data_IF_776579102396
#
_entry.id   IF_776579102396
#
_cell.length_a   1.000
_cell.length_b   1.000
_cell.length_c   1.000
_cell.angle_alpha   90.00
_cell.angle_beta   90.00
_cell.angle_gamma   90.00
#
_symmetry.space_group_name_H-M   'P 1'
#
loop_
_entity.id
_entity.type
_entity.pdbx_description
1 polymer ?
#
# COMPACT_ATOMS: atom_id res chain seq x y z
N UNK A 1 20.65 -6.73 -2.61
CA UNK A 1 21.32 -8.13 -1.89
C UNK A 1 21.10 -9.35 -2.61
N UNK A 2 21.85 -10.38 -1.90
CA UNK A 2 21.78 -11.73 -2.58
C UNK A 2 20.93 -11.85 -2.78
N UNK A 3 20.09 -12.83 -3.85
CA UNK A 3 18.47 -13.44 -4.66
C UNK A 3 19.19 -14.92 -3.33
N UNK A 4 17.83 -15.13 -2.53
CA UNK A 4 18.17 -16.00 -1.57
C UNK A 4 16.85 -16.59 -2.16
N UNK A 5 16.19 -17.89 -1.84
CA UNK A 5 15.01 -18.80 -1.32
C UNK A 5 14.16 -18.02 -0.21
N UNK A 6 14.99 -17.57 0.74
CA UNK A 6 14.00 -16.78 1.57
C UNK A 6 13.31 -15.03 1.02
N UNK A 7 14.17 -14.88 0.03
CA UNK A 7 13.85 -13.39 -0.63
C UNK A 7 12.50 -13.47 -1.27
N UNK A 8 11.73 -12.01 -1.50
CA UNK A 8 10.20 -11.73 -1.57
C UNK A 8 10.38 -12.38 -2.88
N UNK A 9 9.41 -13.11 -3.51
CA UNK A 9 8.58 -12.98 -5.34
C UNK A 9 8.96 -11.38 -6.09
N UNK A 10 9.34 -11.59 -6.86
CA UNK A 10 9.84 -10.31 -7.79
C UNK A 10 7.78 -10.62 -8.73
N UNK A 11 7.28 -9.39 -7.69
CA UNK A 11 5.90 -8.68 -7.99
C UNK A 11 5.55 -7.05 -7.25
N UNK A 12 4.93 -7.00 -7.21
CA UNK A 12 3.85 -5.63 -6.95
C UNK A 12 4.09 -4.97 -5.52
N UNK A 13 3.82 -6.02 -4.63
CA UNK A 13 3.90 -6.21 -3.31
C UNK A 13 5.55 -6.18 -2.84
N UNK A 14 6.21 -7.05 -3.46
CA UNK A 14 7.69 -6.97 -3.24
C UNK A 14 8.53 -5.61 -3.45
N UNK A 15 7.64 -4.96 -4.43
CA UNK A 15 8.67 -3.48 -5.03
C UNK A 15 7.53 -2.57 -3.91
N UNK A 16 6.73 -2.57 -3.67
CA UNK A 16 6.57 -2.05 -2.34
C UNK A 16 6.94 -1.89 -1.11
N UNK A 17 6.96 -3.09 -0.87
CA UNK A 17 7.97 -3.29 0.39
C UNK A 17 9.41 -2.99 0.15
N UNK A 18 9.77 -3.05 -0.90
CA UNK A 18 11.16 -2.15 -0.96
C UNK A 18 11.39 -0.85 -0.62
N UNK A 19 9.80 -0.25 -1.21
CA UNK A 19 10.10 1.35 -1.29
C UNK A 19 9.57 1.60 0.68
N UNK A 20 8.73 0.58 1.08
CA UNK A 20 8.48 0.64 2.22
C UNK A 20 9.72 0.61 3.03
N UNK A 21 10.53 -0.17 3.29
CA UNK A 21 12.28 -0.17 3.90
C UNK A 21 12.70 0.84 4.17
N UNK A 22 12.87 0.89 2.30
CA UNK A 22 14.27 2.36 2.40
C UNK A 22 13.11 3.50 2.38
N UNK A 23 12.51 3.94 1.76
CA UNK A 23 12.13 5.10 1.81
C UNK A 23 10.42 5.43 2.60
N UNK A 24 10.01 4.79 3.40
CA UNK A 24 9.14 4.39 4.43
C UNK A 24 7.76 4.66 3.96
N UNK A 25 6.86 5.07 4.83
CA UNK A 25 5.41 4.96 4.73
C UNK A 25 4.92 5.53 3.19
N UNK A 26 5.33 6.44 3.70
CA UNK A 26 5.03 7.80 2.60
C UNK A 26 5.30 7.93 1.48
N UNK A 27 6.72 7.13 1.30
CA UNK A 27 6.66 7.08 -0.32
C UNK A 27 6.23 6.11 -0.92
N UNK A 28 5.81 4.67 0.12
CA UNK A 28 5.05 3.52 -0.88
C UNK A 28 3.87 3.94 -0.79
N UNK A 29 2.96 4.76 -0.40
CA UNK A 29 1.76 5.48 -0.66
C UNK A 29 1.81 5.83 -1.98
N UNK A 30 3.17 6.56 -2.61
CA UNK A 30 3.39 7.58 -3.26
C UNK A 30 3.10 6.84 -4.89
N UNK A 31 3.12 5.45 -4.49
CA UNK A 31 3.36 4.28 -5.74
C UNK A 31 2.01 4.07 -5.95
N UNK A 32 0.42 3.85 -4.83
CA UNK A 32 -0.59 3.47 -4.98
C UNK A 32 -1.03 4.11 -6.47
N UNK A 33 -0.99 5.30 -7.35
CA UNK A 33 -1.50 6.15 -8.52
C UNK A 33 -0.65 4.61 -9.35
N UNK A 34 0.07 4.19 -9.35
CA UNK A 34 0.51 2.80 -10.16
C UNK A 34 -0.58 1.51 -10.11
N UNK A 35 -0.99 1.20 -9.11
CA UNK A 35 -1.59 0.29 -9.07
C UNK A 35 -2.74 -0.45 -9.89
N UNK A 36 -3.51 0.73 -10.25
CA UNK A 36 -4.49 0.62 -10.93
C UNK A 36 -4.00 0.30 -12.73
N UNK A 37 -3.17 0.89 -12.86
CA UNK A 37 -2.40 0.66 -13.92
C UNK A 37 -1.55 -0.83 -14.37
N UNK A 38 -1.00 -0.97 -13.24
CA UNK A 38 -0.47 -2.49 -12.65
C UNK A 38 -1.59 -3.67 -12.64
N UNK A 39 -2.40 -3.33 -12.51
CA UNK A 39 -3.65 -4.38 -12.26
C UNK A 39 -3.98 -4.79 -13.66
N UNK A 40 -4.24 -3.29 -14.58
CA UNK A 40 -4.41 -3.38 -16.09
C UNK A 40 -3.95 -3.71 -17.55
N UNK A 41 -2.32 -4.14 -16.75
CA UNK A 41 -1.59 -4.46 -17.80
C UNK A 41 -1.41 -6.04 -18.57
N UNK A 42 -2.03 -5.97 -20.00
CA UNK A 42 -2.63 -6.53 -20.40
C UNK A 42 -1.98 -8.01 -20.29
N UNK A 43 -0.96 -8.64 -19.82
CA UNK A 43 -0.27 -9.82 -19.30
C UNK A 43 -1.64 -10.58 -18.23
N UNK A 44 -1.50 -9.11 -17.47
CA UNK A 44 -2.45 -9.69 -16.20
C UNK A 44 -3.47 -9.90 -16.36
N UNK A 45 -4.19 -8.76 -17.35
CA UNK A 45 -5.78 -8.47 -17.37
C UNK A 45 -5.93 -10.19 -18.76
N UNK A 46 -5.17 -11.12 -19.26
CA UNK A 46 -5.51 -11.95 -19.51
C UNK A 46 -4.92 -13.25 -18.41
N UNK A 47 -4.84 -13.14 -17.11
CA UNK A 47 -4.82 -13.70 -16.14
C UNK A 47 -5.51 -14.13 -15.84
N UNK A 48 -6.25 -12.73 -15.14
CA UNK A 48 -7.56 -12.38 -14.53
C UNK A 48 -8.91 -12.87 -15.17
N UNK A 49 -8.83 -12.69 -16.81
CA UNK A 49 -9.67 -13.27 -17.52
C UNK A 49 -9.84 -14.60 -17.07
N UNK A 50 -8.72 -15.65 -17.62
CA UNK A 50 -8.66 -17.03 -17.81
C UNK A 50 -9.17 -17.38 -16.71
N UNK A 51 -8.63 -16.66 -15.39
CA UNK A 51 -9.35 -17.12 -13.68
C UNK A 51 -10.91 -17.24 -13.41
N UNK A 52 -11.65 -16.06 -14.30
CA UNK A 52 -12.66 -15.70 -14.43
C UNK A 52 -12.99 -14.69 -13.15
N UNK A 53 -11.80 -13.52 -12.94
CA UNK A 53 -11.78 -12.75 -12.10
C UNK A 53 -11.68 -11.27 -12.88
N UNK A 54 -12.66 -10.60 -12.61
CA UNK A 54 -12.50 -9.00 -12.47
C UNK A 54 -12.10 -8.23 -11.55
N UNK A 55 -11.14 -7.15 -11.55
CA UNK A 55 -10.29 -6.36 -11.18
C UNK A 55 -10.62 -5.30 -11.34
N UNK A 56 -11.85 -4.50 -12.07
CA UNK A 56 -11.98 -3.15 -12.57
C UNK A 56 -12.42 -2.47 -11.23
N UNK A 57 -13.23 -3.05 -10.37
CA UNK A 57 -13.66 -1.99 -9.38
C UNK A 57 -12.16 -2.11 -7.89
N UNK A 58 -11.82 -3.09 -8.33
CA UNK A 58 -10.65 -3.13 -6.88
C UNK A 58 -9.44 -1.69 -7.43
N UNK A 59 -9.53 -1.80 -9.03
CA UNK A 59 -8.66 -0.81 -9.89
C UNK A 59 -8.87 0.25 -9.74
N UNK A 60 -10.60 0.48 -9.72
CA UNK A 60 -11.34 1.98 -10.04
C UNK A 60 -11.08 2.72 -8.43
N UNK A 61 -11.33 1.56 -7.53
CA UNK A 61 -11.00 2.17 -5.50
C UNK A 61 -9.97 2.88 -5.63
N UNK A 62 -9.01 2.12 -5.92
CA UNK A 62 -7.30 2.60 -6.01
C UNK A 62 -7.42 4.30 -6.83
N UNK A 63 -8.30 4.45 -7.88
CA UNK A 63 -8.16 5.75 -8.81
C UNK A 63 -9.02 6.81 -8.45
N UNK A 64 -9.97 6.44 -7.58
CA UNK A 64 -10.96 7.11 -6.90
C UNK A 64 -10.37 7.54 -5.46
N UNK A 65 -9.40 7.21 -5.20
CA UNK A 65 -8.77 7.02 -3.61
C UNK A 65 -8.59 8.67 -3.69
N UNK A 66 -7.89 9.61 -4.42
CA UNK A 66 -7.57 11.01 -4.47
C UNK A 66 -8.92 11.90 -4.07
N UNK A 67 -9.79 11.44 -5.14
CA UNK A 67 -11.36 11.83 -4.74
C UNK A 67 -12.57 11.70 -3.53
N UNK A 68 -11.98 10.60 -2.63
CA UNK A 68 -12.38 10.30 -1.47
C UNK A 68 -11.28 10.17 -0.38
N UNK A 69 -10.39 11.71 -0.02
CA UNK A 69 -10.18 11.87 0.83
C UNK A 69 -9.05 10.45 1.36
N UNK A 70 -8.25 9.90 0.60
CA UNK A 70 -6.95 9.11 0.84
C UNK A 70 -7.28 8.33 1.73
N UNK A 71 -8.52 7.26 1.65
CA UNK A 71 -9.23 6.21 2.20
C UNK A 71 -7.96 5.10 2.65
N UNK A 72 -7.66 4.97 1.14
CA UNK A 72 -6.51 3.95 1.15
C UNK A 72 -5.03 4.52 1.96
N UNK A 73 -4.69 5.21 1.95
CA UNK A 73 -3.73 5.79 2.70
C UNK A 73 -4.07 5.71 3.97
N UNK A 74 -5.06 6.09 4.68
CA UNK A 74 -5.79 6.03 6.08
C UNK A 74 -5.94 4.56 6.44
N UNK A 75 -6.37 3.76 5.46
CA UNK A 75 -6.88 2.57 6.27
C UNK A 75 -4.85 1.72 5.74
N UNK A 76 -4.33 2.14 4.93
CA UNK A 76 -2.85 1.59 5.19
C UNK A 76 -2.25 2.09 6.71
N UNK A 77 -2.22 3.18 7.05
CA UNK A 77 -1.59 3.37 8.14
C UNK A 77 -2.22 3.04 8.94
N UNK A 78 -3.17 2.30 9.63
CA UNK A 78 -3.98 1.42 10.45
C UNK A 78 -3.49 0.01 10.19
N UNK A 79 -2.87 -0.16 9.44
CA UNK A 79 -2.35 -1.71 9.40
C UNK A 79 -0.99 -1.09 10.58
N UNK A 80 -0.66 -2.46 11.28
CA UNK A 80 0.75 -2.31 12.12
C UNK A 80 1.93 -2.67 10.99
N UNK A 81 2.82 -1.94 11.37
CA UNK A 81 4.36 -1.46 10.46
C UNK A 81 4.24 -2.98 10.45
N UNK A 82 5.11 -3.82 11.32
CA UNK A 82 5.55 -5.38 10.98
C UNK A 82 4.30 -6.13 10.61
N UNK A 83 2.97 -6.14 10.70
CA UNK A 83 2.75 -6.42 9.97
C UNK A 83 1.66 -6.07 8.50
N UNK A 84 2.16 -4.51 7.40
CA UNK A 84 1.88 -4.63 6.83
C UNK A 84 3.68 -5.23 5.76
N UNK A 85 4.60 -5.21 6.52
CA UNK A 85 5.85 -5.95 5.82
C UNK A 85 5.57 -7.30 5.91
N UNK A 86 5.19 -8.19 6.65
CA UNK A 86 4.48 -9.63 6.68
C UNK A 86 3.53 -9.70 5.53
N UNK A 87 2.27 -8.90 5.20
CA UNK A 87 1.79 -9.13 4.37
C UNK A 87 2.02 -8.55 2.68
N UNK A 88 2.90 -7.63 2.73
CA UNK A 88 4.15 -7.03 1.25
C UNK A 88 4.67 -8.17 1.24
N UNK A 89 5.72 -8.77 1.62
CA UNK A 89 6.24 -10.14 1.91
C UNK A 89 5.56 -11.90 1.62
N UNK A 90 4.76 -11.59 1.52
CA UNK A 90 4.31 -13.05 2.27
C UNK A 90 4.12 -13.79 2.66
N UNK A 91 4.91 -13.53 4.32
CA UNK A 91 5.25 -14.49 5.50
C UNK A 91 4.59 -14.24 6.79
N UNK A 92 3.33 -13.61 6.84
CA UNK A 92 2.19 -13.81 7.45
C UNK A 92 2.17 -15.08 8.07
N UNK A 93 1.90 -16.38 7.80
CA UNK A 93 2.45 -17.45 8.65
C UNK A 93 3.57 -17.71 9.51
N UNK A 94 5.02 -17.47 9.10
CA UNK A 94 6.74 -17.20 9.08
C UNK A 94 6.17 -16.11 10.37
N UNK A 95 5.70 -14.74 10.29
CA UNK A 95 6.39 -14.13 11.19
C UNK A 95 5.18 -13.99 12.61
N UNK A 96 4.04 -14.65 12.67
CA UNK A 96 2.78 -15.03 13.18
C UNK A 96 3.10 -15.99 14.46
N UNK A 97 4.53 -17.18 14.00
CA UNK A 97 5.06 -17.90 14.64
C UNK A 97 6.18 -17.32 15.60
N UNK A 98 7.21 -16.95 15.18
CA UNK A 98 8.26 -16.60 15.58
C UNK A 98 8.44 -15.56 16.19
N UNK A 99 7.25 -14.48 16.37
CA UNK A 99 7.06 -13.90 17.53
C UNK A 99 5.69 -14.14 18.52
N UNK A 100 5.93 -14.53 19.28
CA UNK A 100 4.56 -14.98 20.84
C UNK A 100 3.49 -13.91 20.16
N UNK A 101 2.28 -13.74 19.60
CA UNK A 101 1.32 -12.66 18.83
C UNK A 101 1.58 -11.48 19.34
N UNK A 102 2.01 -11.49 20.52
CA UNK A 102 1.92 -9.63 21.06
C UNK A 102 2.68 -8.70 20.33
N UNK A 103 4.04 -9.36 19.67
CA UNK A 103 5.04 -8.89 19.58
C UNK A 103 4.80 -8.04 18.22
N UNK A 104 4.13 -8.48 17.15
CA UNK A 104 3.56 -7.70 15.53
C UNK A 104 2.75 -6.95 15.86
N UNK A 105 1.57 -6.95 16.76
CA UNK A 105 0.98 -5.90 17.04
C UNK A 105 -0.55 -6.17 16.31
N UNK A 106 -1.05 -6.98 15.74
CA UNK A 106 -1.75 -7.20 15.13
C UNK A 106 -3.20 -7.17 15.86
N UNK A 107 -4.50 -6.98 15.58
CA UNK A 107 -5.45 -6.59 16.19
C UNK A 107 -6.47 -7.94 16.72
N UNK A 108 -6.87 -8.16 17.49
CA UNK A 108 -7.70 -8.95 18.03
C UNK A 108 -8.70 -9.14 17.19
N UNK A 109 -9.97 -10.58 16.55
CA UNK A 109 -10.88 -10.22 16.00
C UNK A 109 -12.03 -9.94 16.49
N UNK A 110 -12.00 -8.21 17.14
CA UNK A 110 -13.14 -8.11 18.04
C UNK A 110 -13.42 -6.86 17.11
N UNK A 111 -15.09 -7.48 16.61
CA UNK A 111 -15.59 -6.63 15.60
C UNK A 111 -15.24 -6.99 13.79
N UNK A 112 -15.74 -6.11 13.36
CA UNK A 112 -15.54 -6.46 11.81
C UNK A 112 -14.52 -5.82 11.21
N UNK A 113 -14.24 -6.23 10.17
CA UNK A 113 -12.38 -5.82 9.81
C UNK A 113 -12.00 -7.15 8.55
N UNK A 114 -10.84 -7.25 8.52
CA UNK A 114 -9.69 -7.49 7.69
C UNK A 114 -8.89 -8.66 8.31
N UNK A 115 -8.74 -9.94 7.24
CA UNK A 115 -8.37 -10.37 7.88
C UNK A 115 -6.79 -11.23 6.63
N UNK A 116 -5.77 -11.92 7.12
CA UNK A 116 -4.80 -12.47 6.02
C UNK A 116 -4.68 -13.67 6.51
N UNK A 117 -4.52 -14.87 5.63
CA UNK A 117 -4.39 -15.98 5.44
C UNK A 117 -2.77 -16.63 4.86
N UNK A 118 -1.76 -16.62 5.86
CA UNK A 118 -0.69 -17.88 5.37
C UNK A 118 -0.90 -19.12 5.33
N UNK A 119 -0.05 -20.52 4.68
CA UNK A 119 -0.12 -21.77 4.68
C UNK A 119 1.13 -21.94 5.35
N UNK A 120 1.13 -22.66 6.61
CA UNK A 120 2.09 -23.05 7.59
C UNK A 120 2.12 -24.77 7.16
N UNK A 121 3.45 -25.18 7.48
CA UNK A 121 3.75 -26.67 7.36
C UNK A 121 4.04 -26.84 9.08
N UNK A 122 3.25 -28.39 9.71
CA UNK A 122 3.60 -28.19 10.92
C UNK A 122 4.93 -28.32 11.13
N UNK A 123 5.29 -28.41 12.19
CA UNK A 123 6.52 -28.81 12.90
C UNK A 123 8.37 -28.03 12.00
N UNK A 124 7.79 -26.93 11.07
CA UNK A 124 8.28 -25.89 10.47
C UNK A 124 8.28 -24.73 10.93
N UNK A 125 7.90 -24.22 11.73
CA UNK A 125 8.04 -22.45 12.71
C UNK A 125 7.48 -21.97 11.71
N UNK A 126 6.09 -21.92 11.27
CA UNK A 126 5.46 -21.10 10.03
C UNK A 126 6.14 -21.11 8.57
N UNK A 127 6.72 -21.59 8.70
CA UNK A 127 7.48 -21.82 7.07
C UNK A 127 6.49 -22.79 6.33
N UNK A 128 6.39 -22.53 4.95
CA UNK A 128 5.81 -23.59 3.87
C UNK A 128 6.78 -24.65 3.12
N UNK A 129 7.13 -25.02 1.90
CA UNK A 129 7.44 -25.73 1.04
C UNK A 129 8.70 -25.16 0.70
N UNK A 130 9.57 -26.64 0.43
CA UNK A 130 10.55 -26.31 -0.54
C UNK A 130 10.56 -26.01 -1.79
N UNK A 131 11.04 -26.20 -2.64
CA UNK A 131 10.83 -25.86 -4.29
C UNK A 131 11.03 -27.02 -4.94
N UNK A 132 11.48 -28.25 -4.83
CA UNK A 132 11.00 -29.35 -4.68
C UNK A 132 9.73 -30.29 -4.11
N UNK A 133 9.21 -29.69 -2.79
CA UNK A 133 8.00 -30.02 -2.61
C UNK A 133 6.86 -29.32 -3.43
N UNK A 134 7.04 -28.51 -3.44
CA UNK A 134 6.32 -27.37 -4.65
C UNK A 134 6.37 -27.79 -6.31
N UNK A 135 7.28 -28.26 -6.85
CA UNK A 135 7.17 -29.44 -7.43
C UNK A 135 6.31 -30.26 -7.53
N UNK A 136 6.47 -30.87 -6.35
CA UNK A 136 5.42 -32.39 -6.20
C UNK A 136 4.32 -31.93 -6.08
N UNK A 137 3.81 -30.59 -5.24
CA UNK A 137 2.38 -30.03 -5.31
C UNK A 137 2.35 -29.92 -6.60
N UNK A 138 2.56 -29.11 -7.07
CA UNK A 138 1.99 -28.62 -9.12
C UNK A 138 1.74 -30.13 -9.87
N UNK A 139 2.25 -30.94 -9.71
CA UNK A 139 2.40 -32.29 -10.51
C UNK A 139 1.19 -33.00 -10.01
N UNK A 140 0.92 -32.89 -8.32
CA UNK A 140 -0.32 -33.50 -7.80
C UNK A 140 -1.82 -32.80 -8.35
N UNK A 141 -1.61 -31.59 -8.41
CA UNK A 141 -2.95 -30.48 -9.15
C UNK A 141 -2.48 -30.78 -10.39
N UNK A 142 -1.61 -31.20 -11.47
CA UNK A 142 -2.03 -31.76 -12.43
C UNK A 142 -2.58 -32.98 -12.62
N UNK A 143 -2.07 -33.84 -11.62
CA UNK A 143 -2.95 -35.10 -11.92
C UNK A 143 -4.20 -35.23 -11.04
N UNK A 144 -4.93 -34.57 -10.29
CA UNK A 144 -6.07 -34.01 -9.63
C UNK A 144 -6.57 -33.26 -11.16
N UNK A 145 -6.60 -32.63 -11.80
CA UNK A 145 -7.26 -31.80 -13.24
C UNK A 145 -7.35 -32.98 -13.89
N UNK A 146 -6.28 -34.19 -14.37
CA UNK A 146 -6.69 -34.88 -15.57
C UNK A 146 -7.27 -36.02 -15.07
N UNK A 147 -7.77 -36.25 -13.76
CA UNK A 147 -8.50 -36.93 -12.94
C UNK A 147 -10.21 -36.94 -12.82
N UNK A 148 -9.98 -35.41 -12.73
CA UNK A 148 -11.18 -35.10 -12.97
C UNK A 148 -12.00 -34.90 -14.11
N UNK A 149 -10.93 -34.26 -15.49
CA UNK A 149 -11.31 -34.22 -16.98
C UNK A 149 -11.72 -35.93 -17.14
N UNK A 150 -11.07 -37.17 -16.56
CA UNK A 150 -11.59 -38.45 -16.99
C UNK A 150 -12.49 -38.90 -16.40
N UNK A 151 -12.57 -38.27 -15.24
CA UNK A 151 -14.09 -38.66 -14.69
C UNK A 151 -14.91 -38.03 -15.44
N UNK A 152 -15.05 -36.82 -16.14
CA UNK A 152 -16.14 -35.98 -16.95
C UNK A 152 -16.57 -36.86 -18.16
N UNK A 153 -15.04 -37.12 -18.59
CA UNK A 153 -15.09 -38.10 -19.95
C UNK A 153 -15.56 -39.39 -19.92
N UNK A 154 -15.78 -40.00 -18.72
CA UNK A 154 -16.09 -41.11 -19.02
C UNK A 154 -14.96 -42.01 -18.96
N UNK A 155 -13.69 -42.05 -18.99
CA UNK A 155 -12.10 -41.95 -19.78
C UNK A 155 -11.62 -43.66 -18.40
N UNK A 156 -11.84 -44.55 -18.55
CA UNK A 156 -11.29 -45.28 -17.36
C UNK A 156 -10.26 -45.99 -17.83
N UNK A 157 -9.17 -45.48 -18.72
CA UNK A 157 -8.02 -45.59 -18.95
C UNK A 157 -6.68 -44.92 -17.97
N UNK A 158 -7.58 -43.71 -17.55
CA UNK A 158 -7.62 -42.97 -16.43
C UNK A 158 -7.55 -43.33 -14.78
N UNK A 159 -7.79 -44.92 -14.36
CA UNK A 159 -8.32 -44.83 -13.60
C UNK A 159 -7.11 -45.00 -11.70
N UNK A 160 -5.76 -44.68 -12.75
CA UNK A 160 -5.23 -44.15 -11.54
C UNK A 160 -5.15 -42.45 -10.68
N UNK A 161 -5.56 -41.55 -11.87
CA UNK A 161 -5.81 -40.45 -11.66
C UNK A 161 -7.48 -39.77 -11.05
N UNK A 162 -8.24 -41.24 -11.43
CA UNK A 162 -9.42 -40.85 -10.63
C UNK A 162 -9.76 -41.62 -9.45
N UNK A 163 -9.22 -42.45 -9.14
CA UNK A 163 -8.78 -43.00 -7.64
C UNK A 163 -7.78 -41.98 -6.97
N UNK A 164 -6.76 -41.15 -6.84
CA UNK A 164 -6.14 -39.98 -7.14
C UNK A 164 -7.16 -39.00 -6.05
N UNK A 165 -7.80 -38.18 -7.31
CA UNK A 165 -8.80 -37.71 -7.13
C UNK A 165 -9.91 -38.09 -5.75
N UNK A 166 -10.62 -39.18 -6.14
CA UNK A 166 -11.32 -39.25 -4.66
C UNK A 166 -10.63 -39.64 -3.56
N UNK A 167 -9.26 -39.73 -3.33
CA UNK A 167 -8.52 -40.21 -2.32
C UNK A 167 -7.99 -38.47 -1.71
N UNK A 168 -8.07 -37.50 -2.40
CA UNK A 168 -7.72 -36.34 -2.13
C UNK A 168 -9.20 -35.54 -1.58
N UNK A 169 -10.61 -36.11 -2.28
CA UNK A 169 -11.88 -35.56 -1.88
C UNK A 169 -12.24 -35.54 -0.63
N UNK A 170 -11.54 -36.88 -0.13
CA UNK A 170 -12.34 -38.28 1.33
C UNK A 170 -11.37 -37.72 2.33
N UNK A 171 -10.40 -36.62 1.86
CA UNK A 171 -9.05 -36.40 3.09
C UNK A 171 -9.26 -35.78 4.30
N UNK A 172 -9.98 -34.49 4.18
CA UNK A 172 -10.55 -33.64 4.81
C UNK A 172 -12.26 -34.27 5.41
N UNK A 173 -12.56 -35.43 5.12
CA UNK A 173 -13.89 -36.01 5.86
C UNK A 173 -14.68 -36.18 4.78
N UNK A 174 -15.70 -36.70 4.85
CA UNK A 174 -17.08 -36.95 4.52
C UNK A 174 -16.98 -35.86 3.09
N UNK A 175 -17.28 -36.71 1.82
CA UNK A 175 -17.51 -35.99 0.81
C UNK A 175 -19.24 -35.62 0.30
N UNK A 176 -19.96 -35.07 0.67
CA UNK A 176 -21.40 -35.09 -0.01
C UNK A 176 -22.00 -35.55 -1.47
N UNK A 177 -22.34 -36.63 -1.15
CA UNK A 177 -22.58 -37.07 -2.43
C UNK A 177 -23.95 -36.54 -3.59
N UNK A 178 -23.22 -36.18 -4.69
CA UNK A 178 -24.29 -36.18 -5.76
C UNK A 178 -23.26 -35.04 -6.85
N UNK A 179 -21.65 -34.64 -5.87
CA UNK A 179 -20.63 -33.72 -6.69
C UNK A 179 -19.39 -34.79 -7.79
N UNK A 180 -19.02 -34.62 -8.39
CA UNK A 180 -18.10 -35.05 -9.35
C UNK A 180 -17.22 -34.97 -8.54
N UNK A 181 -16.68 -33.73 -7.73
CA UNK A 181 -15.19 -33.48 -7.43
C UNK A 181 -16.09 -32.65 -6.17
N UNK A 182 -14.84 -32.61 -5.27
CA UNK A 182 -15.00 -31.47 -4.38
C UNK A 182 -15.09 -29.96 -4.14
N UNK A 183 -13.44 -30.14 -5.33
CA UNK A 183 -12.88 -28.68 -5.57
C UNK A 183 -12.95 -28.58 -6.73
N UNK A 184 -13.53 -29.28 -7.82
CA UNK A 184 -13.92 -28.83 -8.96
C UNK A 184 -15.78 -29.04 -9.23
N UNK A 185 -16.58 -28.33 -9.58
CA UNK A 185 -17.80 -28.15 -9.66
C UNK A 185 -18.25 -27.65 -11.12
N UNK A 186 -17.58 -26.48 -11.79
CA UNK A 186 -17.58 -25.39 -12.92
C UNK A 186 -16.30 -25.68 -13.54
N UNK A 187 -16.42 -25.44 -14.93
CA UNK A 187 -14.92 -25.07 -15.92
C UNK A 187 -14.67 -23.45 -15.34
N UNK A 188 -14.96 -22.35 -14.87
CA UNK A 188 -14.49 -21.73 -14.00
C UNK A 188 -13.22 -21.93 -12.57
N UNK A 189 -13.82 -22.95 -12.29
CA UNK A 189 -12.77 -23.30 -11.03
C UNK A 189 -11.69 -24.12 -11.65
N UNK A 190 -12.04 -25.16 -12.43
CA UNK A 190 -10.88 -25.67 -12.86
C UNK A 190 -9.74 -24.97 -13.57
N UNK A 191 -10.15 -23.69 -14.49
CA UNK A 191 -9.26 -23.00 -14.92
C UNK A 191 -8.37 -22.18 -13.54
N UNK A 192 -9.18 -21.97 -12.50
CA UNK A 192 -8.65 -21.34 -11.69
C UNK A 192 -6.74 -22.20 -10.83
N UNK A 193 -7.52 -23.25 -10.47
CA UNK A 193 -6.40 -24.25 -10.76
C UNK A 193 -5.53 -24.55 -11.31
N UNK A 194 -5.47 -24.27 -12.61
CA UNK A 194 -4.42 -24.32 -13.54
C UNK A 194 -3.96 -23.07 -13.55
N UNK A 195 -4.37 -22.12 -13.42
CA UNK A 195 -3.55 -20.59 -13.38
C UNK A 195 -2.47 -20.95 -11.64
N UNK A 196 -3.52 -21.16 -10.49
CA UNK A 196 -3.08 -21.59 -9.00
C UNK A 196 -1.50 -22.28 -9.16
N UNK A 197 -1.40 -23.48 -10.03
CA UNK A 197 -0.10 -24.24 -10.73
C UNK A 197 0.96 -23.50 -11.54
N UNK A 198 0.53 -23.13 -12.29
CA UNK A 198 0.90 -21.89 -13.32
C UNK A 198 2.28 -20.89 -12.37
N UNK A 199 1.28 -20.38 -11.26
CA UNK A 199 1.97 -19.68 -10.48
C UNK A 199 2.86 -19.93 -9.10
N UNK A 200 2.00 -21.33 -9.03
CA UNK A 200 3.04 -22.19 -7.69
C UNK A 200 4.57 -22.73 -8.68
N UNK A 201 4.31 -22.86 -10.12
CA UNK A 201 5.88 -22.82 -10.69
C UNK A 201 6.59 -21.77 -10.66
N UNK A 202 6.06 -20.42 -10.57
CA UNK A 202 7.27 -19.45 -10.54
C UNK A 202 7.53 -19.34 -9.02
N UNK A 203 7.70 -19.95 -7.70
CA UNK A 203 8.20 -20.35 -6.80
C UNK A 203 9.15 -21.15 -6.79
N UNK A 204 9.21 -21.62 -8.16
CA UNK A 204 10.15 -22.77 -8.18
C UNK A 204 11.60 -22.21 -8.70
N UNK A 205 11.83 -21.43 -8.67
CA UNK A 205 13.32 -21.03 -9.05
C UNK A 205 14.49 -21.44 -8.68
N UNK A 206 15.58 -22.40 -9.78
CA UNK A 206 16.51 -23.01 -9.53
C UNK A 206 17.47 -22.67 -9.76
N UNK A 207 17.40 -21.26 -10.01
CA UNK A 207 18.52 -20.00 -9.49
C UNK A 207 18.82 -19.80 -7.95
N UNK A 208 17.94 -19.37 -7.68
CA UNK A 208 17.58 -19.00 -6.61
C UNK A 208 17.70 -20.24 -5.23
N UNK A 209 17.38 -21.38 -5.51
CA UNK A 209 17.81 -23.03 -4.91
C UNK A 209 17.61 -23.97 -6.26
N UNK A 210 19.01 -24.19 -6.12
CA UNK A 210 19.80 -25.31 -7.07
C UNK A 210 19.42 -26.52 -7.06
N UNK A 211 19.47 -26.72 -5.41
CA UNK A 211 19.17 -27.71 -4.79
C UNK A 211 17.85 -28.50 -4.55
N UNK A 212 16.79 -27.49 -4.35
CA UNK A 212 15.40 -27.35 -4.16
C UNK A 212 15.17 -28.24 -2.91
N UNK A 213 15.86 -27.69 -1.57
CA UNK A 213 15.45 -27.98 -0.49
C UNK A 213 15.51 -27.21 1.02
N UNK A 214 15.50 -26.06 0.20
CA UNK A 214 15.78 -24.86 1.11
C UNK A 214 13.65 -24.24 1.21
N UNK A 215 13.38 -24.39 2.44
CA UNK A 215 12.14 -24.56 3.16
C UNK A 215 11.83 -22.69 3.01
N UNK A 216 11.02 -22.43 2.19
CA UNK A 216 10.47 -21.09 2.27
C UNK A 216 9.71 -20.90 3.72
N UNK A 217 9.94 -18.93 3.81
CA UNK A 217 9.42 -18.47 4.62
C UNK A 217 8.14 -17.59 4.05
N UNK A 218 8.19 -17.61 2.81
CA UNK A 218 6.63 -17.43 2.31
C UNK A 218 5.69 -18.44 1.63
N UNK A 219 4.62 -17.74 1.64
CA UNK A 219 3.11 -18.81 1.64
C UNK A 219 2.13 -17.66 0.44
N UNK A 220 1.68 -18.64 -0.19
CA UNK A 220 0.34 -17.59 -0.69
C UNK A 220 -0.35 -17.64 -0.02
N UNK A 221 -0.82 -16.23 0.08
CA UNK A 221 -2.06 -15.89 0.62
C UNK A 221 -3.33 -15.57 0.34
N UNK A 222 -4.03 -15.45 1.33
CA UNK A 222 -5.37 -15.23 1.20
C UNK A 222 -5.89 -14.09 1.81
N UNK A 223 -7.00 -13.30 1.26
CA UNK A 223 -7.28 -11.85 2.08
C UNK A 223 -8.99 -12.19 2.31
N UNK A 224 -9.38 -11.91 3.23
CA UNK A 224 -10.95 -11.80 3.24
C UNK A 224 -11.35 -10.58 4.51
N UNK A 225 -12.67 -10.50 4.55
CA UNK A 225 -13.27 -9.59 5.39
C UNK A 225 -14.49 -10.36 6.32
N UNK A 226 -14.69 -9.81 6.99
CA UNK A 226 -16.09 -10.40 7.87
C UNK A 226 -16.54 -9.25 8.93
N UNK A 227 -17.95 -9.21 9.35
CA UNK A 227 -18.49 -8.35 10.06
C UNK A 227 -18.50 -8.80 11.70
N UNK A 228 -17.97 -10.04 11.50
CA UNK A 228 -17.70 -11.55 12.64
C UNK A 228 -16.38 -12.22 12.94
N UNK A 229 -15.29 -10.79 12.69
CA UNK A 229 -13.82 -11.71 12.86
C UNK A 229 -13.57 -12.59 13.91
N UNK A 230 -14.28 -13.08 14.88
CA UNK A 230 -14.18 -13.89 15.80
C UNK A 230 -14.72 -15.29 15.44
N UNK A 231 -15.61 -15.41 14.78
CA UNK A 231 -16.25 -16.65 14.20
C UNK A 231 -15.61 -16.98 13.25
N UNK A 232 -15.69 -16.00 12.16
CA UNK A 232 -14.62 -16.63 10.77
C UNK A 232 -13.67 -16.86 10.72
N UNK A 233 -12.55 -16.22 11.91
CA UNK A 233 -11.07 -17.12 11.92
C UNK A 233 -11.03 -18.25 12.52
N UNK A 234 -11.90 -18.45 13.76
CA UNK A 234 -12.41 -20.06 14.32
C UNK A 234 -12.31 -21.16 13.03
N UNK A 235 -13.40 -20.54 12.02
CA UNK A 235 -13.44 -21.61 10.93
C UNK A 235 -12.71 -22.06 10.13
N UNK A 236 -11.73 -21.39 10.85
CA UNK A 236 -9.42 -21.58 10.12
C UNK A 236 -8.97 -22.45 10.94
N UNK A 237 -9.32 -23.01 11.83
CA UNK A 237 -8.50 -23.90 13.31
C UNK A 237 -9.31 -25.30 13.37
N UNK A 238 -10.65 -25.06 12.72
CA UNK A 238 -11.06 -26.67 12.33
C UNK A 238 -10.88 -27.47 11.79
N UNK A 239 -10.82 -29.01 12.31
CA UNK A 239 -10.27 -30.11 11.52
C UNK A 239 -10.69 -30.04 10.09
N UNK A 240 -11.89 -29.75 9.71
CA UNK A 240 -12.54 -29.72 8.18
C UNK A 240 -13.08 -28.57 8.01
N UNK A 241 -12.84 -27.68 7.03
CA UNK A 241 -13.08 -26.24 7.24
C UNK A 241 -13.85 -26.64 6.21
N UNK A 242 -15.14 -26.37 6.77
CA UNK A 242 -16.50 -25.95 5.80
C UNK A 242 -16.64 -24.79 5.66
N UNK A 243 -16.64 -23.63 4.37
CA UNK A 243 -16.88 -22.17 4.33
C UNK A 243 -15.57 -21.23 4.22
N UNK A 244 -14.78 -22.12 4.21
CA UNK A 244 -13.41 -21.20 3.91
C UNK A 244 -12.89 -21.42 2.51
N UNK A 245 -12.09 -20.53 1.85
CA UNK A 245 -12.01 -20.37 0.30
C UNK A 245 -11.33 -21.55 -0.12
N UNK A 246 -11.89 -21.78 -0.79
CA UNK A 246 -11.92 -23.56 -2.14
C UNK A 246 -10.35 -23.37 -2.42
N UNK A 247 -9.51 -22.84 -2.87
CA UNK A 247 -8.26 -22.89 -3.13
C UNK A 247 -7.26 -23.44 -1.40
N UNK A 248 -7.71 -22.59 -0.60
CA UNK A 248 -6.76 -23.07 1.17
C UNK A 248 -7.07 -24.33 0.86
N UNK A 249 -8.02 -24.81 0.95
CA UNK A 249 -8.76 -26.50 1.53
C UNK A 249 -8.29 -27.66 0.54
N UNK A 250 -8.24 -26.90 -0.67
CA UNK A 250 -7.62 -27.68 -1.93
C UNK A 250 -6.14 -28.40 -1.79
N UNK A 251 -5.09 -27.03 -1.34
CA UNK A 251 -3.98 -27.17 -1.25
C UNK A 251 -4.07 -27.57 0.21
N UNK A 252 -4.53 -27.80 1.30
CA UNK A 252 -4.55 -28.61 2.37
C UNK A 252 -4.80 -29.76 2.32
N UNK A 253 -5.84 -30.35 1.13
CA UNK A 253 -5.56 -31.27 1.23
C UNK A 253 -4.72 -32.63 0.34
N UNK A 254 -4.45 -31.72 -0.63
CA UNK A 254 -3.39 -32.24 -1.70
C UNK A 254 -1.70 -32.80 -0.37
N UNK A 255 -1.50 -31.47 0.06
CA UNK A 255 -0.43 -31.78 0.75
C UNK A 255 -0.51 -32.85 2.06
N UNK A 256 -1.83 -32.69 2.65
CA UNK A 256 -2.33 -34.04 3.71
C UNK A 256 -2.31 -35.19 2.46
N UNK A 257 -2.21 -35.48 1.75
CA UNK A 257 -2.20 -36.61 0.92
C UNK A 257 -0.51 -37.16 0.63
N UNK A 258 0.31 -36.08 0.96
CA UNK A 258 1.53 -36.44 0.91
C UNK A 258 2.49 -36.36 2.32
N UNK A 259 1.68 -36.15 3.45
CA UNK A 259 1.66 -36.65 4.46
C UNK A 259 2.68 -35.12 5.33
N UNK A 260 1.98 -33.98 4.63
CA UNK A 260 2.71 -32.84 4.68
C UNK A 260 1.16 -31.66 5.57
N UNK A 261 1.32 -31.95 7.08
CA UNK A 261 0.28 -30.68 7.59
C UNK A 261 0.16 -30.22 7.62
N UNK A 262 -0.19 -29.33 6.43
CA UNK A 262 -0.48 -28.16 6.47
C UNK A 262 -1.92 -27.27 6.86
N UNK A 263 -1.18 -25.80 7.69
CA UNK A 263 -2.47 -24.97 8.91
C UNK A 263 -2.64 -23.92 8.15
N UNK A 264 -3.76 -23.07 8.16
CA UNK A 264 -3.88 -21.64 7.77
C UNK A 264 -3.32 -21.16 9.28
N UNK A 265 -3.21 -20.03 9.36
CA UNK A 265 -2.51 -19.12 10.05
C UNK A 265 -3.09 -17.81 9.49
N UNK A 266 -4.02 -17.54 10.45
CA UNK A 266 -4.56 -16.75 10.40
C UNK A 266 -4.81 -15.37 11.31
N UNK A 267 -4.62 -14.02 10.61
CA UNK A 267 -3.75 -12.87 11.43
C UNK A 267 -5.19 -11.56 10.85
N UNK A 268 -5.38 -10.92 11.61
CA UNK A 268 -6.19 -9.58 11.62
C UNK A 268 -5.69 -8.58 11.03
N UNK A 269 -5.40 -7.80 9.93
CA UNK A 269 -4.39 -7.08 9.63
C UNK A 269 -5.65 -5.70 9.86
N UNK A 270 -6.45 -5.68 9.85
CA UNK A 270 -6.78 -4.06 9.99
C UNK A 270 -8.47 -4.33 10.09
N UNK A 271 -9.53 -3.66 11.08
CA UNK A 271 -10.29 -3.23 11.77
C UNK A 271 -11.18 -2.44 10.95
N UNK A 272 -12.08 -2.80 10.56
CA UNK A 272 -13.15 -1.54 9.84
C UNK A 272 -13.83 -0.34 10.88
N UNK A 273 -13.11 0.55 11.18
CA UNK A 273 -13.79 1.40 12.35
C UNK A 273 -14.44 2.75 11.52
N UNK A 274 -14.63 2.31 9.84
CA UNK A 274 -15.99 3.51 9.49
C UNK A 274 -16.78 2.43 8.42
N UNK A 275 -18.10 3.70 7.86
CA UNK A 275 -19.19 2.51 7.61
C UNK A 275 -18.62 2.82 6.19
N UNK A 276 -19.22 1.28 5.86
CA UNK A 276 -18.55 1.02 4.02
C UNK A 276 -16.87 0.55 3.50
N UNK A 277 -16.23 0.38 4.71
CA UNK A 277 -15.00 0.50 4.50
C UNK A 277 -14.17 -1.09 4.31
N UNK A 278 -15.76 -1.99 4.53
CA UNK A 278 -15.01 -3.11 4.20
C UNK A 278 -14.41 -3.91 2.89
N UNK A 279 -15.56 -2.88 2.23
CA UNK A 279 -15.00 -3.53 0.76
C UNK A 279 -13.91 -2.92 0.34
N UNK A 280 -13.26 -1.71 0.64
CA UNK A 280 -12.55 -1.11 0.24
C UNK A 280 -11.13 -1.49 0.78
N UNK A 281 -11.09 -1.87 2.44
CA UNK A 281 -10.17 -2.50 2.96
C UNK A 281 -9.82 -4.01 2.57
N UNK A 282 -10.65 -4.62 2.34
CA UNK A 282 -10.27 -5.75 1.41
C UNK A 282 -9.57 -5.73 0.19
N UNK A 283 -9.78 -4.68 -0.72
CA UNK A 283 -9.51 -4.55 -1.81
C UNK A 283 -7.65 -4.12 -1.96
N UNK A 284 -7.56 -3.51 -1.04
CA UNK A 284 -6.03 -2.18 -0.46
C UNK A 284 -5.49 -4.24 -0.35
N UNK A 285 -5.77 -4.44 1.21
CA UNK A 285 -4.91 -5.57 1.31
C UNK A 285 -4.56 -6.77 0.59
N UNK A 286 -5.87 -7.13 -0.68
CA UNK A 286 -5.62 -8.35 -1.50
C UNK A 286 -4.40 -7.79 -2.41
N UNK A 287 -4.42 -6.27 -2.36
CA UNK A 287 -3.60 -5.83 -3.91
C UNK A 287 -2.19 -5.76 -3.17
N UNK A 288 -2.00 -5.39 -2.03
CA UNK A 288 -0.71 -5.53 -0.75
C UNK A 288 -0.18 -7.08 -0.69
N UNK A 289 -1.24 -7.93 -0.80
CA UNK A 289 -0.96 -9.53 -0.34
C UNK A 289 -0.62 -9.53 -1.70
N UNK A 290 -0.72 -8.83 -2.97
CA UNK A 290 -0.74 -9.93 -4.29
C UNK A 290 -1.84 -10.87 -4.50
N UNK A 291 -2.40 -11.40 -3.77
CA UNK A 291 -3.39 -12.26 -2.71
C UNK A 291 -4.40 -13.00 -3.77
N UNK A 292 -4.34 -12.05 -5.46
CA UNK A 292 -5.17 -12.99 -6.05
C UNK A 292 -4.63 -14.68 -6.79
N UNK A 293 -5.64 -15.36 -7.12
CA UNK A 293 -4.83 -16.21 -7.71
C UNK A 293 -4.18 -16.37 -8.90
N UNK A 294 -4.12 -15.41 -9.70
CA UNK A 294 -3.84 -15.35 -10.65
C UNK A 294 -1.78 -14.55 -10.77
N UNK A 295 -2.07 -13.99 -9.42
CA UNK A 295 -0.83 -13.05 -8.99
C UNK A 295 -0.46 -14.47 -8.00
N UNK A 296 -0.05 -14.40 -6.70
CA UNK A 296 0.51 -14.75 -6.01
C UNK A 296 -0.12 -15.80 -4.75
N UNK A 297 -1.38 -15.67 -4.76
CA UNK A 297 -2.40 -15.81 -3.53
C UNK A 297 -3.41 -16.68 -4.07
N UNK A 298 -4.37 -16.82 -3.11
CA UNK A 298 -5.27 -17.68 -3.09
C UNK A 298 -6.63 -17.54 -3.60
N UNK A 299 -7.17 -15.72 -3.30
CA UNK A 299 -8.12 -14.95 -3.99
C UNK A 299 -8.69 -15.47 -5.35
N UNK A 300 -9.59 -16.25 -4.95
CA UNK A 300 -10.24 -16.75 -6.15
C UNK A 300 -11.64 -16.41 -7.47
N UNK A 301 -12.14 -14.80 -6.37
CA UNK A 301 -12.59 -13.58 -6.60
C UNK A 301 -12.51 -12.63 -6.48
N UNK A 302 -12.82 -11.95 -7.38
CA UNK A 302 -12.49 -10.06 -6.80
C UNK A 302 -12.87 -9.78 -5.50
N UNK A 303 -12.08 -9.07 -4.62
CA UNK A 303 -11.96 -8.53 -3.63
C UNK A 303 -13.22 -7.77 -3.66
N UNK A 304 -13.43 -6.97 -2.51
CA UNK A 304 -14.53 -6.12 -1.76
C UNK A 304 -15.95 -6.76 -1.92
N UNK A 305 -16.33 -7.41 -1.42
CA UNK A 305 -17.59 -8.21 -2.15
C UNK A 305 -19.09 -7.41 -1.02
N UNK A 306 -19.65 -8.24 -0.16
CA UNK A 306 -20.68 -7.67 0.29
C UNK A 306 -20.28 -6.48 1.37
N UNK A 307 -20.79 -5.45 1.74
CA UNK A 307 -20.64 -4.49 2.36
C UNK A 307 -21.34 -5.33 4.15
N UNK A 308 -20.96 -4.57 4.87
CA UNK A 308 -20.93 -5.42 6.27
C UNK A 308 -21.90 -4.52 6.61
N UNK A 309 -22.57 -5.50 7.79
CA UNK A 309 -23.62 -5.06 8.74
C UNK A 309 -23.97 -5.17 9.79
N UNK A 310 -22.23 -4.91 10.05
CA UNK A 310 -22.48 -4.50 11.69
C UNK A 310 -22.91 -3.50 12.14
N UNK A 311 -23.72 -3.40 13.48
CA UNK A 311 -24.21 -1.75 13.84
C UNK A 311 -23.15 -1.03 14.76
N UNK A 312 -23.52 0.18 14.67
CA UNK A 312 -22.94 1.57 13.80
C UNK A 312 -22.13 1.29 15.88
N UNK A 313 -22.85 0.96 16.77
CA UNK A 313 -22.32 0.71 18.09
C UNK A 313 -20.29 -0.04 18.17
N UNK A 314 -20.61 -1.37 17.35
CA UNK A 314 -19.44 -2.15 16.71
C UNK A 314 -18.47 -1.47 16.16
N UNK A 315 -18.75 -0.81 15.24
CA UNK A 315 -18.08 0.20 14.44
C UNK A 315 -17.15 1.00 15.34
N UNK A 316 -18.07 2.22 15.88
CA UNK A 316 -17.36 3.45 17.14
C UNK A 316 -16.43 2.26 18.02
N UNK A 317 -16.67 1.09 18.49
CA UNK A 317 -15.80 0.65 19.34
C UNK A 317 -14.52 0.07 18.43
N UNK A 318 -14.52 -0.27 17.49
CA UNK A 318 -13.07 -0.68 16.48
C UNK A 318 -12.50 0.34 16.00
N UNK A 319 -13.44 1.79 15.74
CA UNK A 319 -12.34 3.03 16.27
C UNK A 319 -12.24 3.48 16.63
N UNK A 320 -12.15 3.24 18.58
CA UNK A 320 -11.84 3.70 19.19
C UNK A 320 -10.56 2.82 19.22
N UNK A 321 -10.31 1.33 19.14
CA UNK A 321 -9.40 0.57 19.18
C UNK A 321 -8.05 0.96 17.81
N UNK A 322 -8.86 1.40 16.94
CA UNK A 322 -7.80 1.95 16.22
C UNK A 322 -6.93 3.28 16.37
N UNK A 323 -7.72 4.52 16.48
CA UNK A 323 -7.28 5.56 16.98
C UNK A 323 -6.87 5.79 18.46
N UNK A 324 -7.58 5.10 19.65
CA UNK A 324 -7.06 5.46 20.52
C UNK A 324 -6.05 4.61 21.61
N UNK A 325 -6.84 2.60 21.48
CA UNK A 325 -5.95 1.81 21.88
C UNK A 325 -4.25 1.17 21.59
N UNK A 326 -4.73 1.78 20.05
CA UNK A 326 -3.71 1.17 19.54
C UNK A 326 -2.57 2.06 19.15
N UNK A 327 -1.61 2.10 18.87
CA UNK A 327 -0.81 3.26 18.59
C UNK A 327 -0.11 3.24 16.64
N UNK A 328 -0.49 1.78 16.35
CA UNK A 328 -0.09 1.62 14.98
C UNK A 328 -0.58 3.07 13.78
N UNK A 329 -2.01 3.57 14.00
CA UNK A 329 -2.43 4.22 12.99
C UNK A 329 -1.38 5.63 12.87
N UNK A 330 -1.56 6.26 14.52
CA UNK A 330 -0.37 7.54 15.06
C UNK A 330 0.90 7.05 14.78
N UNK A 331 0.80 6.52 14.83
CA UNK A 331 3.09 5.73 14.82
C UNK A 331 3.30 6.24 13.45
N UNK A 332 2.61 5.30 12.71
CA UNK A 332 2.41 5.52 10.88
C UNK A 332 2.41 6.93 10.76
N UNK A 333 1.64 7.34 11.11
CA UNK A 333 1.21 8.95 10.17
C UNK A 333 2.42 9.93 11.13
N UNK A 334 3.15 9.53 12.51
CA UNK A 334 4.23 10.51 12.89
C UNK A 334 5.28 10.37 11.56
N UNK A 335 5.83 8.92 11.56
CA UNK A 335 6.24 8.40 10.89
C UNK A 335 6.40 8.51 9.06
N UNK A 336 5.25 8.59 8.63
CA UNK A 336 5.33 9.48 7.56
C UNK A 336 5.04 11.31 7.55
N UNK A 337 4.83 11.81 8.64
CA UNK A 337 5.03 13.64 8.44
C UNK A 337 6.35 13.74 8.89
N UNK A 338 7.31 12.85 9.71
CA UNK A 338 8.94 13.17 9.74
C UNK A 338 9.61 13.06 8.30
N UNK A 339 9.21 12.04 7.45
CA UNK A 339 9.32 11.60 6.64
C UNK A 339 9.33 13.20 5.40
N UNK A 340 8.15 13.67 5.39
CA UNK A 340 7.65 14.94 4.93
C UNK A 340 8.35 15.80 5.35
N UNK A 341 8.33 15.96 6.59
CA UNK A 341 9.73 17.43 7.42
C UNK A 341 10.85 17.19 6.64
N UNK A 342 11.40 15.99 6.98
CA UNK A 342 12.73 15.91 6.30
C UNK A 342 12.98 16.04 4.49
N UNK A 343 11.99 15.88 3.61
CA UNK A 343 12.07 16.17 2.74
C UNK A 343 11.52 17.44 2.38
N UNK A 344 10.72 18.53 2.92
CA UNK A 344 10.18 19.55 2.90
C UNK A 344 12.09 20.07 3.01
N UNK A 345 12.80 19.80 4.16
CA UNK A 345 13.77 20.35 4.64
C UNK A 345 14.68 20.16 3.22
N UNK A 346 15.06 19.29 3.00
CA UNK A 346 15.68 18.59 1.92
C UNK A 346 15.27 19.98 0.53
N UNK A 347 14.05 20.19 0.48
CA UNK A 347 13.63 21.17 -0.88
C UNK A 347 13.78 22.71 -0.69
N UNK A 348 14.20 22.95 0.54
CA UNK A 348 14.49 24.08 1.24
C UNK A 348 16.01 24.54 1.03
N UNK A 349 16.60 23.42 1.28
CA UNK A 349 18.01 23.42 1.08
C UNK A 349 18.79 23.36 -0.38
N UNK A 350 17.46 22.60 -0.89
CA UNK A 350 17.98 22.19 -2.91
C UNK A 350 17.50 23.89 -3.03
N UNK A 351 16.63 24.61 -2.99
CA UNK A 351 16.33 26.09 -3.40
C UNK A 351 17.41 27.09 -2.72
N UNK A 352 17.98 26.80 -1.79
CA UNK A 352 19.38 28.09 -0.95
C UNK A 352 20.43 27.74 -2.29
N UNK A 353 20.64 26.52 -2.71
CA UNK A 353 21.65 26.00 -3.67
C UNK A 353 21.35 26.56 -4.77
N UNK A 354 20.26 26.72 -5.52
CA UNK A 354 19.52 27.56 -6.29
C UNK A 354 19.97 28.60 -6.59
N UNK A 355 19.50 29.31 -5.61
CA UNK A 355 19.67 30.95 -5.30
C UNK A 355 21.31 31.30 -5.65
N UNK A 356 22.41 30.41 -4.70
CA UNK A 356 23.72 30.69 -4.76
C UNK A 356 24.26 30.64 -6.06
N UNK A 357 23.56 29.49 -6.89
CA UNK A 357 24.11 29.38 -8.28
C UNK A 357 23.53 30.76 -9.33
N UNK A 358 22.65 31.02 -9.21
CA UNK A 358 22.13 32.39 -9.89
C UNK A 358 23.10 33.57 -9.24
N UNK A 359 22.99 33.49 -7.89
CA UNK A 359 24.33 34.44 -8.27
C UNK A 359 25.54 34.15 -8.24
N UNK A 360 26.20 33.23 -8.34
CA UNK A 360 27.41 32.42 -8.98
C UNK A 360 27.48 32.83 -10.52
N UNK A 361 26.57 32.56 -11.38
CA UNK A 361 26.39 33.02 -12.91
C UNK A 361 26.59 34.68 -12.58
N UNK A 362 25.67 35.27 -12.04
CA UNK A 362 25.68 36.71 -12.40
C UNK A 362 27.08 36.99 -11.65
N UNK A 363 28.31 36.35 -10.69
CA UNK A 363 29.24 37.25 -10.65
C UNK A 363 30.19 36.53 -11.69
N UNK A 364 30.55 35.38 -12.41
CA UNK A 364 30.87 35.00 -13.82
C UNK A 364 30.59 35.82 -14.60
N UNK A 365 29.55 36.05 -14.74
CA UNK A 365 29.18 37.43 -15.76
C UNK A 365 29.87 38.74 -15.56
N UNK A 366 30.11 39.33 -14.40
CA UNK A 366 30.54 40.27 -13.91
C UNK A 366 31.92 40.15 -14.03
N UNK A 367 32.38 39.16 -13.73
CA UNK A 367 34.06 38.56 -13.94
C UNK A 367 34.45 38.94 -15.55
N UNK A 368 33.22 38.32 -16.10
CA UNK A 368 33.62 38.20 -17.87
C UNK A 368 33.91 39.26 -18.28
N UNK A 369 32.72 40.37 -17.68
CA UNK A 369 32.93 41.96 -18.71
C UNK A 369 34.28 42.18 -17.79
N UNK A 370 34.64 42.19 -16.97
CA UNK A 370 35.76 42.76 -16.17
C UNK A 370 37.24 42.00 -16.78
N UNK A 371 37.21 40.94 -17.27
CA UNK A 371 38.38 40.20 -17.83
C UNK A 371 38.55 40.81 -19.31
N UNK A 372 37.12 41.52 -19.92
CA UNK A 372 37.26 42.22 -20.93
C UNK A 372 37.82 43.41 -20.83
N UNK A 373 37.91 44.30 -19.41
CA UNK A 373 39.00 45.12 -19.56
C UNK A 373 40.42 44.88 -18.92
N UNK A 374 40.52 43.78 -18.44
CA UNK A 374 42.06 43.85 -18.39
C UNK A 374 42.92 42.77 -18.89
N UNK A 375 43.66 42.74 -19.59
CA UNK A 375 45.12 42.30 -20.52
C UNK A 375 45.83 41.08 -20.01
N UNK A 376 44.66 40.14 -19.31
CA UNK A 376 44.85 38.84 -19.13
C UNK A 376 45.50 37.82 -20.28
N UNK A 377 47.05 37.29 -20.49
CA UNK A 377 47.15 36.56 -21.39
C UNK A 377 45.84 35.16 -21.82
N UNK A 378 45.26 35.28 -23.32
CA UNK A 378 44.76 34.50 -24.04
C UNK A 378 44.31 33.29 -23.38
N UNK A 379 45.71 32.60 -23.41
CA UNK A 379 45.80 31.20 -22.92
C UNK A 379 45.64 30.74 -21.46
N UNK A 380 45.53 31.79 -20.14
CA UNK A 380 45.50 31.93 -19.07
C UNK A 380 43.73 31.50 -18.86
N UNK A 381 43.32 32.45 -19.44
CA UNK A 381 41.96 33.03 -19.46
C UNK A 381 41.09 31.60 -20.10
N UNK A 382 41.49 31.14 -21.33
CA UNK A 382 40.73 29.98 -21.76
C UNK A 382 41.08 28.52 -21.00
N UNK A 383 41.91 28.63 -19.77
CA UNK A 383 43.00 27.55 -19.43
C UNK A 383 41.37 27.75 -18.13
N UNK A 384 41.23 28.42 -17.11
CA UNK A 384 40.37 28.82 -16.39
C UNK A 384 38.70 28.76 -16.80
N UNK A 385 38.11 29.16 -18.33
CA UNK A 385 37.17 28.55 -18.53
C UNK A 385 36.70 27.35 -18.91
N UNK A 386 37.67 26.48 -19.59
CA UNK A 386 37.52 25.29 -19.49
C UNK A 386 37.39 24.17 -18.35
N UNK A 387 38.58 24.79 -17.34
CA UNK A 387 38.21 24.00 -15.97
C UNK A 387 37.10 24.12 -15.12
N UNK A 388 36.47 25.68 -15.30
CA UNK A 388 34.85 25.73 -15.06
C UNK A 388 34.23 25.40 -15.57
N UNK A 389 33.55 25.18 -16.98
CA UNK A 389 32.74 24.10 -17.83
C UNK A 389 32.79 22.90 -17.47
N UNK A 390 33.91 21.93 -17.22
CA UNK A 390 34.10 20.73 -17.28
C UNK A 390 33.37 20.67 -15.33
N UNK A 391 33.60 21.53 -14.45
CA UNK A 391 32.40 21.41 -13.61
C UNK A 391 31.15 21.92 -13.19
N UNK A 392 31.24 22.64 -13.58
CA UNK A 392 29.42 23.11 -14.35
C UNK A 392 28.85 22.30 -14.90
N UNK A 393 29.61 21.07 -15.86
CA UNK A 393 28.63 20.14 -16.61
C UNK A 393 28.94 19.00 -15.34
N UNK A 394 29.54 18.57 -14.92
CA UNK A 394 29.08 17.93 -13.35
C UNK A 394 28.22 18.24 -12.89
N UNK A 395 28.52 19.19 -12.26
CA UNK A 395 27.01 19.72 -11.32
C UNK A 395 25.51 19.74 -11.48
N UNK A 396 25.67 20.27 -13.35
CA UNK A 396 24.39 20.51 -13.93
C UNK A 396 23.70 19.26 -14.08
N UNK A 397 24.17 18.11 -14.14
CA UNK A 397 23.89 16.11 -14.30
C UNK A 397 23.22 16.21 -12.98
N UNK A 398 24.00 16.38 -12.15
CA UNK A 398 23.91 15.95 -10.71
C UNK A 398 22.60 16.82 -10.05
N UNK A 399 22.37 18.07 -10.60
CA UNK A 399 20.74 18.82 -10.67
C UNK A 399 20.35 18.47 -11.65
N UNK A 400 19.98 18.17 -12.26
CA UNK A 400 19.03 17.83 -13.41
C UNK A 400 18.07 15.74 -12.68
N UNK A 401 19.08 15.49 -12.60
CA UNK A 401 18.52 14.04 -11.50
C UNK A 401 17.59 14.77 -10.20
N UNK A 402 18.31 15.88 -9.35
CA UNK A 402 17.45 16.65 -8.36
C UNK A 402 15.92 16.90 -8.65
N UNK A 403 16.52 18.21 -9.69
CA UNK A 403 14.96 18.70 -10.47
C UNK A 403 13.73 17.96 -10.90
N UNK A 404 14.28 16.21 -11.40
CA UNK A 404 12.81 15.67 -11.91
C UNK A 404 12.30 14.81 -10.52
N UNK A 405 13.10 15.26 -9.10
CA UNK A 405 13.04 14.46 -7.86
C UNK A 405 11.55 15.40 -7.72
N UNK A 406 12.10 16.84 -7.80
CA UNK A 406 11.13 17.85 -6.75
C UNK A 406 9.56 18.04 -7.89
N UNK A 407 9.75 17.75 -9.09
CA UNK A 407 8.44 18.07 -9.89
C UNK A 407 7.38 16.86 -9.35
N UNK A 408 7.71 16.00 -9.11
CA UNK A 408 7.12 14.25 -8.35
C UNK A 408 6.48 14.69 -6.92
N UNK A 409 6.84 15.83 -6.09
CA UNK A 409 6.85 15.88 -4.92
C UNK A 409 5.63 16.87 -4.57
N UNK A 410 5.54 18.29 -5.89
CA UNK A 410 4.53 18.85 -5.94
C UNK A 410 3.03 18.42 -5.63
N UNK A 411 2.90 17.62 -6.76
CA UNK A 411 1.65 16.66 -7.02
C UNK A 411 1.36 16.18 -5.10
N UNK A 412 2.33 16.29 -4.68
CA UNK A 412 1.47 15.27 -2.96
C UNK A 412 1.65 16.78 -2.38
N UNK A 413 1.63 17.73 -1.97
CA UNK A 413 1.43 18.36 -0.76
C UNK A 413 -0.21 18.89 -1.29
N UNK A 414 -0.87 18.59 -1.83
CA UNK A 414 -2.03 18.58 -1.96
C UNK A 414 -2.81 17.71 -1.38
N UNK A 415 -2.01 15.80 -0.97
CA UNK A 415 -2.81 14.99 -0.10
C UNK A 415 -2.66 15.08 0.97
N UNK A 416 -1.92 15.72 1.20
CA UNK A 416 -1.53 15.78 2.98
C UNK A 416 -2.26 16.79 4.30
N UNK A 417 -2.36 17.84 3.41
CA UNK A 417 -3.40 18.46 3.80
C UNK A 417 -4.60 18.94 3.72
N UNK A 418 -5.33 18.09 5.13
CA UNK A 418 -7.20 18.39 4.60
C UNK A 418 -7.66 19.83 4.04
N UNK A 419 -8.29 19.80 3.12
CA UNK A 419 -8.90 21.02 2.07
C UNK A 419 -9.38 21.85 3.58
N UNK A 420 -10.03 21.42 4.60
CA UNK A 420 -10.30 21.98 5.58
C UNK A 420 -9.43 22.67 5.92
N UNK A 421 -7.98 22.00 6.49
CA UNK A 421 -6.91 23.01 7.51
C UNK A 421 -6.09 23.61 6.59
N UNK A 422 -6.56 23.31 4.89
CA UNK A 422 -5.72 24.62 4.25
C UNK A 422 -6.57 25.59 3.99
N UNK A 423 -7.98 25.58 4.01
CA UNK A 423 -8.55 26.42 4.33
C UNK A 423 -8.82 27.07 5.47
N UNK A 424 -8.88 26.52 6.74
CA UNK A 424 -8.42 27.33 8.33
C UNK A 424 -7.17 27.88 7.95
N UNK A 425 -5.76 27.22 7.70
CA UNK A 425 -4.92 28.23 7.07
C UNK A 425 -5.09 29.56 6.39
N UNK A 426 -5.50 29.52 5.27
CA UNK A 426 -6.19 30.14 4.59
C UNK A 426 -7.01 31.37 5.49
N UNK A 427 -8.00 31.15 6.36
CA UNK A 427 -8.74 31.73 6.93
C UNK A 427 -7.59 32.48 7.45
N UNK A 428 -6.87 32.02 8.59
CA UNK A 428 -6.05 32.63 9.57
C UNK A 428 -5.33 33.77 8.72
N UNK A 429 -4.34 33.52 7.69
CA UNK A 429 -3.78 34.71 6.88
C UNK A 429 -4.92 35.72 6.66
N UNK A 430 -5.68 35.38 5.99
CA UNK A 430 -6.81 36.37 5.73
C UNK A 430 -7.19 37.72 7.08
N UNK A 431 -7.48 36.66 7.88
CA UNK A 431 -7.53 37.50 9.38
C UNK A 431 -6.05 38.32 9.69
N UNK A 432 -5.19 37.88 9.39
CA UNK A 432 -3.61 38.35 9.87
C UNK A 432 -3.41 39.23 9.39
N UNK A 433 -3.36 39.56 7.62
CA UNK A 433 -3.32 40.13 6.83
C UNK A 433 -4.87 41.10 7.19
N UNK A 434 -5.85 40.80 7.50
CA UNK A 434 -6.91 42.16 7.72
C UNK A 434 -6.40 42.97 9.09
N UNK A 435 -6.56 42.02 10.27
CA UNK A 435 -5.72 42.37 11.37
C UNK A 435 -4.40 43.83 11.11
N UNK A 436 -3.74 43.26 10.39
CA UNK A 436 -2.41 44.16 9.95
C UNK A 436 -2.93 45.18 9.41
N UNK A 437 -3.45 45.23 8.31
CA UNK A 437 -4.14 46.59 7.32
C UNK A 437 -5.13 47.26 8.69
N UNK A 438 -5.81 46.67 9.11
CA UNK A 438 -6.40 47.21 10.18
C UNK A 438 -5.31 48.21 11.39
N UNK A 439 -4.79 47.68 11.82
CA UNK A 439 -3.40 48.13 12.45
C UNK A 439 -2.89 49.97 11.57
N UNK A 440 -2.66 48.98 10.57
CA UNK A 440 -1.53 50.33 9.74
C UNK A 440 -3.31 51.20 9.66
N UNK A 441 -3.75 50.94 9.46
CA UNK A 441 -5.41 51.82 9.40
C UNK A 441 -5.26 52.91 10.82
N UNK A 442 -5.13 51.99 11.96
CA UNK A 442 -5.41 52.84 13.11
C UNK A 442 -3.88 53.40 13.40
N UNK A 443 -2.79 52.81 12.86
CA UNK A 443 -1.39 53.49 13.67
C UNK A 443 -1.36 54.93 12.22
N UNK A 444 -2.13 54.79 11.30
CA UNK A 444 -1.71 55.79 9.92
C UNK A 444 -3.05 56.91 10.17
N UNK A 445 -3.94 56.63 10.95
CA UNK A 445 -5.28 57.98 11.55
C UNK A 445 -4.51 58.55 12.85
N UNK A 446 -3.95 57.71 13.61
CA UNK A 446 -3.32 58.18 14.62
C UNK A 446 -1.85 58.66 14.76
N UNK A 447 -0.71 58.28 13.33
CA UNK A 447 0.14 59.49 12.87
C UNK A 447 -0.21 60.72 12.28
N UNK A 448 -1.47 60.67 11.59
CA UNK A 448 -2.32 61.71 10.97
C UNK A 448 -2.99 62.82 12.02
N UNK A 449 -3.53 62.13 13.05
CA UNK A 449 -4.07 63.06 13.90
C UNK A 449 -2.70 64.02 14.91
N UNK A 450 -1.28 63.22 14.79
CA UNK A 450 -0.32 64.26 15.38
C UNK A 450 0.26 65.17 14.66
N UNK A 451 0.43 64.97 13.06
CA UNK A 451 0.70 66.22 12.27
C UNK A 451 -0.12 67.24 12.00
N UNK A 452 -1.80 66.95 12.47
CA UNK A 452 -2.74 67.48 11.97
C UNK A 452 -2.85 68.75 13.03
N UNK A 453 -2.53 68.61 14.05
CA UNK A 453 -3.09 69.43 15.62
C UNK A 453 -1.78 70.47 15.43
N UNK A 454 -1.24 70.98 14.46
CA UNK A 454 -0.40 72.26 14.50
C UNK A 454 -0.58 73.04 13.86
N UNK A 455 -2.08 73.97 13.50
CA UNK A 455 -2.28 74.72 12.73
C UNK A 455 -3.70 75.06 12.80
N UNK A 456 -4.29 76.25 13.26
CA UNK A 456 -4.98 77.23 13.15
C UNK A 456 -6.42 77.13 13.94
N UNK A 457 -6.42 78.02 14.93
CA UNK A 457 -7.49 78.88 15.27
C UNK A 457 -8.92 78.07 16.19
N UNK A 458 -9.33 78.61 17.22
CA UNK A 458 -9.81 79.90 17.51
C UNK A 458 -11.34 79.64 16.67
N UNK A 459 -12.42 79.52 17.06
CA UNK A 459 -13.35 80.21 17.51
C UNK A 459 -14.85 79.47 18.02
N UNK A 460 -15.64 80.45 18.84
CA UNK A 460 -16.57 79.96 19.42
C UNK A 460 -17.79 79.38 19.18
N UNK A 461 -18.56 79.05 19.48
CA UNK A 461 -20.20 78.55 19.36
C UNK A 461 -21.44 77.77 19.00
N UNK A 462 -21.93 77.19 20.38
CA UNK A 462 -23.36 76.73 20.14
C UNK A 462 -23.58 75.43 19.97
N UNK A 463 -24.17 75.18 20.78
CA UNK A 463 -25.12 73.95 21.47
C UNK A 463 -26.18 73.50 19.87
N UNK A 464 -26.62 72.64 18.79
CA UNK A 464 -27.40 72.07 18.74
C UNK A 464 -27.87 71.03 18.83
N UNK A 465 -28.69 70.08 19.47
CA UNK A 465 -29.67 69.43 19.15
C UNK A 465 -30.71 69.30 18.31
N UNK A 466 -31.54 69.14 17.36
CA UNK A 466 -31.79 67.21 17.79
C UNK A 466 -32.30 66.40 16.82
N UNK A 467 -33.39 65.60 16.47
CA UNK A 467 -33.86 64.14 17.03
C UNK A 467 -33.60 63.46 16.23
N UNK A 468 -33.86 61.95 17.18
CA UNK A 468 -34.89 61.01 17.15
C UNK A 468 -35.92 60.74 16.16
N UNK A 469 -36.48 60.07 15.41
CA UNK A 469 -37.68 59.92 14.81
C UNK A 469 -38.03 58.36 14.40
N UNK A 470 -38.76 57.36 14.98
CA UNK A 470 -38.66 56.15 14.23
C UNK A 470 -39.61 56.40 13.17
N UNK A 471 -39.67 55.65 12.23
CA UNK A 471 -40.47 54.80 12.01
C UNK A 471 -39.57 53.35 10.74
#
# INVERSE_FOLDING_TARGET
MPLSAESPLHNESAELLEVYQNDGLYAMLRRYSRLPGALRVASKQLQFIRSSINVDRTAASFEAQHKHQWVMARMTAAIPARGLQAILSGTVAYESTKNNNHHMGWYEPEGPGIYVVGLAVAGRGGKFLSRNELEDLRADIRRYLNGYDAIIKNDPTRQADINFVRTIDRILGAFPGGRISRFLDKAPEQQRMVVLEQRLGLRCNAQLDPIGDVIQIQSPQYVGCSDKLQSRTKEYLVKNPTGVNKPIVFLMSLLRGRGLVARPVVRVAMLAFEEGMLPRAERLITVLASSYICQDGLNATEAGGRGGTAAPGIISEAEKVVFSRRKHMINNLNDAISDMDERVKFLQELGQCSDRLDTMDMKLEELEMSSFTMKLSQSEVIGMLKSRLEKLDEEFKERYKRHRLLMKLEDLHRVFVPEKVLMEAERIVKEKENSKASKAVTDGIAAAKIDGAEGALSQDVAEYDPPSLHE
#
